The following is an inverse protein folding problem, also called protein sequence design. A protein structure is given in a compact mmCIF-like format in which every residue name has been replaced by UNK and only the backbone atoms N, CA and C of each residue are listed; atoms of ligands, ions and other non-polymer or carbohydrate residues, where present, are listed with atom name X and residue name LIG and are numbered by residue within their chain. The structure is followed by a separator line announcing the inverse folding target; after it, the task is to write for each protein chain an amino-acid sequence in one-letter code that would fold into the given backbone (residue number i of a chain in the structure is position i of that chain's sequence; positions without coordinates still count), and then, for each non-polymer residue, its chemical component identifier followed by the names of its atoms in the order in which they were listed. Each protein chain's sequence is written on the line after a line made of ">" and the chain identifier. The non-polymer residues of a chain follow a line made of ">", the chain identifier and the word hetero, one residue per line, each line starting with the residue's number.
data_IF_529975951496
#
_entry.id   IF_529975951496
#
_cell.length_a   1.000
_cell.length_b   1.000
_cell.length_c   1.000
_cell.angle_alpha   90.00
_cell.angle_beta   90.00
_cell.angle_gamma   90.00
#
_symmetry.space_group_name_H-M   'P 1'
#
loop_
_entity.id
_entity.type
_entity.pdbx_description
1 polymer ?
#
# COMPACT_ATOMS: atom_id res chain seq x y z
N UNK A 1 -7.80 46.51 10.66
CA UNK A 1 -7.99 45.17 10.72
C UNK A 1 -7.22 44.25 10.67
N UNK A 2 -7.32 44.01 12.04
CA UNK A 2 -6.63 42.71 12.77
C UNK A 2 -6.49 42.16 12.35
N UNK A 3 -5.17 41.58 11.50
CA UNK A 3 -4.62 40.54 11.05
C UNK A 3 -4.45 39.42 12.83
N UNK A 4 -5.44 38.74 13.44
CA UNK A 4 -5.27 37.76 14.10
C UNK A 4 -5.04 36.56 13.33
N UNK A 5 -3.16 36.53 13.79
CA UNK A 5 -2.41 35.29 13.64
C UNK A 5 -3.14 33.88 13.90
N UNK A 6 -3.87 33.20 13.30
CA UNK A 6 -4.78 32.76 13.37
C UNK A 6 -4.11 31.37 13.64
N UNK A 7 -3.56 31.35 15.48
CA UNK A 7 -2.52 30.25 15.61
C UNK A 7 -3.41 28.79 15.63
N UNK A 8 -3.25 27.89 14.52
CA UNK A 8 -3.53 26.73 14.68
C UNK A 8 -3.30 25.80 15.63
N UNK A 9 -4.50 25.58 16.73
CA UNK A 9 -4.58 25.09 17.40
C UNK A 9 -4.52 23.36 17.11
N UNK A 10 -3.85 22.41 18.03
CA UNK A 10 -3.96 21.02 17.78
C UNK A 10 -4.79 20.45 17.47
N UNK A 11 -6.05 20.94 18.60
CA UNK A 11 -7.35 20.11 18.32
C UNK A 11 -7.87 20.59 17.60
N UNK A 12 -8.11 21.51 17.47
CA UNK A 12 -9.01 22.24 15.54
C UNK A 12 -8.30 21.68 14.26
N UNK A 13 -7.03 21.10 14.38
CA UNK A 13 -6.71 20.55 13.48
C UNK A 13 -7.12 19.25 13.61
N UNK A 14 -6.96 18.60 14.75
CA UNK A 14 -7.50 16.91 14.49
C UNK A 14 -8.90 16.90 14.10
N UNK A 15 -9.35 17.83 14.48
CA UNK A 15 -11.26 17.69 14.74
C UNK A 15 -11.18 18.15 12.68
N UNK A 16 -10.83 18.94 12.08
CA UNK A 16 -11.06 19.25 11.06
C UNK A 16 -10.10 18.31 10.03
N UNK A 17 -9.22 17.54 9.97
CA UNK A 17 -8.66 16.67 9.34
C UNK A 17 -8.47 15.20 9.50
N UNK A 18 -8.94 14.60 10.86
CA UNK A 18 -9.39 13.40 11.65
C UNK A 18 -10.54 13.07 10.56
N UNK A 19 -10.34 12.71 9.50
CA UNK A 19 -11.81 12.25 8.64
C UNK A 19 -11.95 10.76 9.18
N UNK A 20 -11.33 10.25 9.72
CA UNK A 20 -12.27 8.81 10.69
C UNK A 20 -13.15 9.38 11.09
N UNK A 21 -12.98 10.50 11.84
CA UNK A 21 -14.19 10.85 13.14
C UNK A 21 -15.08 11.71 12.41
N UNK A 22 -15.02 11.81 11.20
CA UNK A 22 -15.95 12.71 10.29
C UNK A 22 -16.95 11.58 9.51
N UNK A 23 -16.84 10.74 8.96
CA UNK A 23 -16.99 9.34 8.41
C UNK A 23 -18.00 8.61 9.51
N UNK A 24 -19.13 8.24 9.84
CA UNK A 24 -19.84 7.55 10.36
C UNK A 24 -19.78 6.29 9.86
N UNK A 25 -19.56 5.26 10.90
CA UNK A 25 -19.40 3.81 10.26
C UNK A 25 -17.68 3.85 9.87
N UNK A 26 -17.12 4.13 9.56
CA UNK A 26 -15.70 4.17 9.07
C UNK A 26 -15.24 2.86 9.29
N UNK A 27 -15.15 2.58 10.84
CA UNK A 27 -14.89 1.12 11.52
C UNK A 27 -15.19 0.09 10.50
N UNK A 28 -16.73 0.22 10.34
CA UNK A 28 -17.41 -1.10 9.39
C UNK A 28 -16.85 -1.32 8.27
N UNK A 29 -16.22 -0.37 7.64
CA UNK A 29 -15.77 -0.48 6.22
C UNK A 29 -14.06 -1.47 6.41
N UNK A 30 -13.21 -0.88 7.54
CA UNK A 30 -12.03 -1.88 7.93
C UNK A 30 -12.00 -2.84 8.74
N UNK A 31 -13.55 -3.38 9.03
CA UNK A 31 -13.77 -4.40 9.03
C UNK A 31 -13.70 -5.45 8.20
N UNK A 32 -14.34 -4.72 7.26
CA UNK A 32 -14.73 -5.63 5.76
C UNK A 32 -13.19 -5.53 4.95
N UNK A 33 -12.29 -4.87 4.91
CA UNK A 33 -11.46 -4.71 4.25
C UNK A 33 -10.75 -6.07 4.70
N UNK A 34 -10.66 -5.85 6.25
CA UNK A 34 -9.46 -6.80 6.53
C UNK A 34 -10.06 -8.58 6.40
N UNK A 35 -11.57 -8.69 6.40
CA UNK A 35 -12.05 -9.89 6.42
C UNK A 35 -12.13 -10.19 4.60
N UNK A 36 -12.12 -9.39 3.85
CA UNK A 36 -12.17 -9.44 2.44
C UNK A 36 -10.87 -10.00 1.87
N UNK A 37 -9.42 -9.15 2.50
CA UNK A 37 -8.17 -9.43 2.49
C UNK A 37 -7.70 -10.83 2.73
N UNK A 38 -8.22 -11.30 3.87
CA UNK A 38 -8.10 -12.78 4.53
C UNK A 38 -8.71 -13.89 3.90
N UNK A 39 -9.66 -13.38 3.16
CA UNK A 39 -10.52 -14.57 2.44
C UNK A 39 -9.75 -14.31 0.78
N UNK A 40 -9.27 -13.25 0.23
CA UNK A 40 -8.59 -12.99 -0.89
C UNK A 40 -6.83 -14.21 -1.11
N UNK A 41 -6.50 -13.97 0.58
CA UNK A 41 -5.09 -14.91 0.78
C UNK A 41 -5.51 -15.62 1.08
N UNK A 42 -6.46 -16.42 1.66
CA UNK A 42 -6.56 -18.17 1.43
C UNK A 42 -7.36 -18.35 0.21
N UNK A 43 -7.70 -17.77 -0.96
CA UNK A 43 -8.07 -18.19 -1.89
C UNK A 43 -7.71 -17.81 -3.26
N UNK A 44 -6.22 -17.28 -3.37
CA UNK A 44 -5.69 -17.04 -4.52
C UNK A 44 -4.07 -16.93 -3.77
N UNK A 45 -3.06 -17.46 -5.19
CA UNK A 45 -1.97 -17.87 -5.15
C UNK A 45 -0.83 -16.44 -4.51
N UNK A 46 -0.34 -16.69 -3.67
CA UNK A 46 0.28 -15.75 -3.05
C UNK A 46 1.75 -15.80 -2.46
N UNK A 47 2.53 -14.75 -2.37
CA UNK A 47 3.82 -14.94 -1.57
C UNK A 47 3.48 -13.60 -0.60
N UNK A 48 3.61 -13.90 0.72
CA UNK A 48 3.38 -12.88 1.83
C UNK A 48 4.58 -12.57 2.15
N UNK A 49 4.75 -11.54 3.04
CA UNK A 49 6.24 -10.79 3.42
C UNK A 49 6.93 -11.23 3.22
N UNK A 50 7.34 -10.74 1.74
CA UNK A 50 8.80 -10.92 1.10
C UNK A 50 9.48 -9.79 1.99
N UNK A 51 10.75 -10.16 1.91
CA UNK A 51 11.19 -8.88 2.33
C UNK A 51 11.86 -8.21 1.37
N UNK A 52 11.82 -6.77 1.66
CA UNK A 52 12.55 -5.90 0.83
C UNK A 52 13.63 -5.18 1.15
N UNK A 53 13.73 -4.86 2.38
CA UNK A 53 14.69 -4.46 3.10
C UNK A 53 14.80 -4.95 4.62
N UNK A 54 14.97 -4.47 5.63
CA UNK A 54 16.20 -4.87 6.79
C UNK A 54 15.21 -4.69 7.97
N UNK A 55 14.26 -3.65 8.17
CA UNK A 55 13.17 -3.32 9.00
C UNK A 55 11.76 -3.96 8.95
N UNK A 56 10.96 -4.57 9.89
CA UNK A 56 9.99 -5.53 10.11
C UNK A 56 8.83 -4.93 9.48
N UNK A 57 8.79 -3.67 8.69
CA UNK A 57 7.92 -2.95 7.96
C UNK A 57 8.31 -3.57 6.45
N UNK A 58 9.51 -3.37 6.37
CA UNK A 58 9.92 -3.05 4.89
C UNK A 58 9.70 -4.66 4.29
N UNK A 59 7.97 -5.05 4.09
CA UNK A 59 7.90 -6.03 3.55
C UNK A 59 6.85 -5.81 2.21
N UNK A 60 6.68 -7.14 1.34
CA UNK A 60 5.57 -7.01 0.43
C UNK A 60 4.82 -8.41 0.26
N UNK A 61 3.43 -8.20 -0.24
CA UNK A 61 3.19 -9.07 -0.65
C UNK A 61 2.80 -9.41 -2.33
N UNK A 62 3.06 -10.34 -3.08
CA UNK A 62 3.04 -10.52 -4.73
C UNK A 62 1.81 -11.71 -4.45
N UNK A 63 0.89 -11.26 -5.55
CA UNK A 63 0.19 -11.62 -6.31
C UNK A 63 0.25 -11.97 -7.25
N UNK A 64 0.50 -13.14 -8.21
CA UNK A 64 0.81 -13.57 -9.72
C UNK A 64 -0.55 -13.59 -10.18
N UNK A 65 -0.23 -12.55 -11.51
CA UNK A 65 -1.76 -12.88 -12.86
C UNK A 65 -2.04 -13.85 -12.90
N UNK A 66 -3.97 -13.96 -12.87
CA UNK A 66 -4.05 -14.89 -13.41
C UNK A 66 -4.08 -15.45 -15.18
N UNK A 67 -3.90 -16.44 -15.64
CA UNK A 67 -3.97 -17.03 -17.11
C UNK A 67 -3.29 -16.41 -17.57
N UNK A 68 -1.43 -15.55 -17.21
CA UNK A 68 -1.23 -15.33 -17.44
C UNK A 68 0.70 -16.53 -17.66
N UNK A 69 1.55 -16.67 -18.32
CA UNK A 69 2.15 -17.48 -18.43
C UNK A 69 3.67 -16.75 -18.15
N UNK A 70 4.24 -17.30 -16.89
CA UNK A 70 5.44 -16.33 -16.42
C UNK A 70 6.28 -16.07 -17.15
N UNK A 71 6.50 -16.80 -18.49
CA UNK A 71 6.96 -16.29 -19.72
C UNK A 71 6.93 -15.17 -20.62
N UNK A 72 5.37 -14.83 -20.30
CA UNK A 72 5.18 -13.82 -21.04
C UNK A 72 5.28 -12.29 -20.61
N UNK A 73 5.41 -12.33 -19.09
CA UNK A 73 5.67 -11.56 -17.84
C UNK A 73 4.53 -10.87 -17.96
N UNK A 74 3.55 -10.34 -16.80
CA UNK A 74 2.63 -9.92 -16.66
C UNK A 74 2.69 -8.24 -16.50
N UNK A 75 1.84 -7.25 -16.30
CA UNK A 75 2.40 -6.13 -15.92
C UNK A 75 2.22 -6.30 -14.39
N UNK A 76 2.76 -5.36 -13.82
CA UNK A 76 2.90 -4.63 -12.30
C UNK A 76 2.22 -4.00 -12.22
N UNK A 77 0.92 -3.81 -10.92
CA UNK A 77 0.51 -2.91 -10.18
C UNK A 77 1.24 -3.03 -8.73
N UNK A 78 2.44 -1.95 -8.27
CA UNK A 78 2.31 -2.19 -7.28
C UNK A 78 1.58 -1.17 -6.40
N UNK A 79 0.86 -1.69 -5.26
CA UNK A 79 -0.32 -0.77 -4.35
C UNK A 79 0.33 -0.71 -3.13
N UNK A 80 0.45 0.68 -2.84
CA UNK A 80 0.66 1.48 -1.06
C UNK A 80 -0.57 2.07 -0.30
N UNK A 81 -0.70 1.14 0.64
CA UNK A 81 -1.46 1.57 1.38
C UNK A 81 -1.96 2.90 2.04
N UNK A 82 -2.94 3.39 2.65
CA UNK A 82 -2.95 4.58 3.33
C UNK A 82 -2.76 4.53 4.85
N UNK A 83 -3.81 5.45 6.13
CA UNK A 83 -3.49 5.22 7.13
C UNK A 83 -3.01 6.66 7.59
N UNK A 84 -2.52 7.37 6.86
CA UNK A 84 -2.17 9.15 7.35
C UNK A 84 -0.48 8.22 8.05
N UNK A 85 0.25 7.90 7.31
CA UNK A 85 1.62 6.85 7.92
C UNK A 85 2.10 6.43 9.17
N UNK A 86 1.06 6.30 9.88
CA UNK A 86 0.91 6.16 11.36
C UNK A 86 -0.05 4.69 11.81
N UNK A 87 -0.78 4.16 10.61
CA UNK A 87 -1.83 2.78 11.12
C UNK A 87 -2.17 2.17 9.56
N UNK A 88 -2.72 1.21 10.27
CA UNK A 88 -2.99 0.17 8.61
C UNK A 88 -1.70 -0.27 8.33
N UNK A 89 -1.64 -1.51 7.72
CA UNK A 89 -0.90 -2.41 6.88
C UNK A 89 -1.47 -3.61 5.98
N UNK A 90 -0.49 -3.68 4.75
CA UNK A 90 -0.35 -3.92 3.75
C UNK A 90 -1.50 -5.62 3.23
N UNK A 91 -1.86 -6.04 4.83
CA UNK A 91 -2.72 -7.51 5.04
C UNK A 91 -3.63 -6.73 5.10
N UNK A 92 -3.92 -5.40 5.70
CA UNK A 92 -5.49 -4.81 5.35
C UNK A 92 -5.81 -4.70 3.95
N UNK A 93 -5.16 -4.79 2.67
CA UNK A 93 -5.50 -4.70 1.24
C UNK A 93 -5.30 -5.47 0.71
N UNK A 94 -4.99 -6.78 0.67
CA UNK A 94 -5.01 -7.67 -0.07
C UNK A 94 -6.25 -8.04 -1.01
N UNK A 95 -7.62 -7.64 -0.73
CA UNK A 95 -8.90 -7.24 -1.04
C UNK A 95 -8.58 -7.21 -2.43
N UNK A 96 -7.33 -5.86 -2.84
CA UNK A 96 -7.45 -5.10 -4.27
C UNK A 96 -6.99 -6.21 -5.35
N UNK A 97 -6.26 -7.19 -4.94
CA UNK A 97 -5.73 -7.89 -5.82
C UNK A 97 -6.36 -8.74 -6.87
N UNK A 98 -7.27 -9.72 -6.40
CA UNK A 98 -8.17 -10.26 -7.63
C UNK A 98 -8.89 -9.58 -8.64
N UNK A 99 -9.50 -8.33 -8.70
CA UNK A 99 -9.75 -7.10 -9.80
C UNK A 99 -8.31 -7.14 -10.74
N UNK A 100 -7.24 -6.76 -10.42
CA UNK A 100 -5.75 -7.03 -11.23
C UNK A 100 -5.67 -8.61 -11.74
N UNK A 101 -5.57 -8.98 -11.10
CA UNK A 101 -4.61 -10.53 -10.90
C UNK A 101 -6.00 -11.34 -12.27
N UNK A 102 -7.28 -11.29 -12.14
CA UNK A 102 -8.03 -11.97 -12.60
C UNK A 102 -7.67 -10.69 -14.40
N UNK A 103 -7.61 -9.44 -14.24
CA UNK A 103 -7.37 -8.70 -15.98
C UNK A 103 -6.24 -9.24 -16.51
N UNK A 104 -5.16 -9.67 -15.69
CA UNK A 104 -3.25 -10.64 -16.29
C UNK A 104 -2.65 -9.90 -15.50
N UNK A 105 -2.43 -8.76 -14.56
CA UNK A 105 -1.67 -8.18 -13.97
C UNK A 105 -1.37 -9.13 -12.78
N UNK A 106 -0.27 -8.76 -12.78
CA UNK A 106 0.98 -8.77 -11.29
C UNK A 106 0.72 -7.96 -10.09
N UNK A 107 0.27 -8.38 -9.13
CA UNK A 107 -0.29 -7.11 -7.91
C UNK A 107 0.67 -7.21 -6.73
N UNK A 108 1.82 -6.35 -6.24
CA UNK A 108 2.09 -5.97 -5.30
C UNK A 108 1.87 -4.89 -4.61
N UNK A 109 1.19 -5.57 -3.12
CA UNK A 109 1.19 -4.80 -2.09
C UNK A 109 2.23 -4.64 -1.31
N UNK A 110 2.63 -3.20 -1.13
CA UNK A 110 3.54 -2.61 -0.37
C UNK A 110 3.42 -2.69 0.97
N UNK A 111 4.02 -2.68 1.87
CA UNK A 111 4.10 -2.32 3.43
C UNK A 111 5.21 -1.51 3.94
N UNK A 112 5.38 -0.50 4.79
CA UNK A 112 5.88 0.50 5.52
C UNK A 112 6.37 0.79 6.51
N UNK A 113 7.88 0.88 7.34
CA UNK A 113 6.92 1.23 8.64
C UNK A 113 7.12 2.55 9.18
N UNK A 114 5.81 2.85 10.10
CA UNK A 114 4.97 3.50 10.55
C UNK A 114 5.75 4.44 11.40
N UNK A 115 5.02 5.77 11.59
CA UNK A 115 5.17 6.74 11.96
C UNK A 115 4.88 6.62 13.62
N UNK A 116 5.13 6.84 14.85
CA UNK A 116 6.53 7.69 14.62
C UNK A 116 8.42 6.99 14.83
N UNK A 117 7.77 5.64 14.53
CA UNK A 117 9.25 5.19 14.71
C UNK A 117 10.08 5.46 13.16
N UNK A 118 9.36 6.23 12.63
CA UNK A 118 10.51 6.35 11.23
C UNK A 118 9.61 7.99 11.43
N UNK A 119 10.44 8.94 10.12
CA UNK A 119 9.89 10.38 9.73
C UNK A 119 9.09 9.96 8.26
N UNK A 120 8.31 10.49 7.83
CA UNK A 120 7.93 10.11 6.62
C UNK A 120 9.13 10.48 5.36
N UNK A 121 9.97 11.43 5.27
CA UNK A 121 11.34 11.18 4.42
C UNK A 121 11.96 10.07 4.62
N UNK A 122 12.15 8.96 5.66
CA UNK A 122 12.29 7.46 5.62
C UNK A 122 11.71 6.66 4.89
N UNK A 123 10.41 6.59 4.79
CA UNK A 123 8.97 5.90 4.43
C UNK A 123 9.06 6.67 2.69
N UNK A 124 9.33 7.65 2.53
CA UNK A 124 9.81 7.92 0.80
C UNK A 124 10.96 6.66 0.52
N UNK A 125 12.28 6.51 0.93
CA UNK A 125 13.24 6.00 1.34
C UNK A 125 12.86 4.48 0.90
N UNK A 126 12.11 4.27 1.71
CA UNK A 126 11.48 2.80 1.82
C UNK A 126 10.67 2.55 0.65
N UNK A 127 10.28 3.33 -0.05
CA UNK A 127 9.27 3.31 -1.44
C UNK A 127 10.01 3.11 -2.58
N UNK A 128 11.42 4.21 -2.41
CA UNK A 128 12.63 3.82 -3.36
C UNK A 128 13.08 2.29 -3.55
N UNK A 129 13.38 1.78 -2.32
CA UNK A 129 14.05 0.56 -1.71
C UNK A 129 13.10 -0.75 -2.47
N UNK A 130 11.53 -0.68 -1.72
CA UNK A 130 10.57 -1.55 -2.58
C UNK A 130 10.24 -1.44 -4.14
N UNK A 131 10.33 -0.54 -4.92
CA UNK A 131 10.50 -0.15 -5.96
C UNK A 131 11.47 -0.83 -6.75
N UNK A 132 12.57 -0.70 -6.19
CA UNK A 132 13.83 -1.15 -7.01
C UNK A 132 13.95 -2.72 -6.56
N UNK A 133 13.68 -2.72 -5.80
CA UNK A 133 13.16 -4.67 -4.97
C UNK A 133 12.66 -5.42 -6.11
N UNK A 134 11.65 -4.64 -6.45
CA UNK A 134 10.49 -5.25 -7.14
C UNK A 134 10.68 -5.32 -8.65
N UNK A 135 11.27 -4.44 -8.97
CA UNK A 135 12.15 -4.29 -10.56
C UNK A 135 13.24 -5.47 -10.89
N UNK A 136 14.02 -5.61 -9.65
CA UNK A 136 14.98 -6.44 -9.53
C UNK A 136 14.46 -7.99 -9.70
N UNK A 137 13.38 -8.30 -9.18
CA UNK A 137 13.41 -9.31 -8.61
C UNK A 137 11.61 -9.83 -8.82
N UNK A 138 10.80 -9.06 -9.88
CA UNK A 138 9.18 -9.49 -9.97
C UNK A 138 9.10 -10.44 -10.98
N UNK A 139 10.34 -10.53 -11.87
CA UNK A 139 10.19 -11.22 -13.06
C UNK A 139 10.08 -12.84 -13.08
N UNK A 140 10.70 -13.27 -11.37
CA UNK A 140 10.91 -14.51 -11.17
C UNK A 140 9.34 -15.09 -10.50
N UNK A 141 8.70 -14.00 -10.03
CA UNK A 141 7.34 -14.04 -9.94
C UNK A 141 6.09 -13.86 -11.37
N UNK A 142 6.76 -13.70 -12.48
CA UNK A 142 5.48 -13.70 -13.62
C UNK A 142 5.61 -12.26 -14.06
N UNK A 143 6.34 -11.08 -12.99
CA UNK A 143 5.80 -10.01 -13.59
C UNK A 143 6.64 -9.20 -14.57
N UNK A 144 6.25 -8.36 -14.96
CA UNK A 144 7.30 -7.91 -16.07
C UNK A 144 7.99 -6.66 -15.58
N UNK A 145 9.08 -6.06 -15.23
CA UNK A 145 9.77 -5.13 -14.84
C UNK A 145 9.53 -4.47 -15.60
N UNK A 146 9.81 -4.00 -16.81
CA UNK A 146 9.48 -2.97 -17.73
C UNK A 146 8.04 -2.06 -17.77
N UNK A 147 7.06 -3.07 -17.08
CA UNK A 147 5.95 -2.72 -17.21
C UNK A 147 4.95 -2.50 -15.86
N UNK A 148 6.01 -1.53 -14.74
CA UNK A 148 5.52 -1.73 -13.90
C UNK A 148 4.73 -0.19 -13.33
N UNK A 149 3.48 0.10 -13.05
CA UNK A 149 2.73 1.34 -12.38
C UNK A 149 2.45 1.09 -10.88
N UNK A 150 2.72 2.01 -10.40
CA UNK A 150 2.68 2.49 -9.14
C UNK A 150 0.90 3.10 -8.81
N UNK A 151 0.59 2.81 -7.66
CA UNK A 151 -0.63 3.23 -7.25
C UNK A 151 -0.83 3.16 -5.71
N UNK A 152 -1.74 4.21 -4.79
CA UNK A 152 -1.39 4.31 -3.57
C UNK A 152 -2.78 4.82 -3.10
N UNK A 153 -3.33 4.67 -2.32
CA UNK A 153 -4.76 5.14 -1.35
C UNK A 153 -4.82 6.14 -0.83
N UNK A 154 -4.87 7.51 -0.35
CA UNK A 154 -4.32 8.19 0.77
C UNK A 154 -2.98 8.76 0.96
N UNK A 155 -2.43 8.49 2.24
CA UNK A 155 -0.78 8.94 2.29
C UNK A 155 -0.29 7.60 1.52
N UNK A 156 -1.16 6.49 0.94
CA UNK A 156 -0.20 5.75 0.10
C UNK A 156 0.16 6.29 -1.14
N UNK A 157 -1.16 7.24 -1.70
CA UNK A 157 -0.99 8.23 -3.22
C UNK A 157 -0.25 9.47 -2.91
N UNK A 158 0.02 9.92 -1.64
CA UNK A 158 0.94 10.76 -1.80
C UNK A 158 2.53 10.17 -2.23
N UNK A 159 2.82 8.92 -1.10
CA UNK A 159 4.25 8.60 -1.43
C UNK A 159 4.47 7.50 -2.80
N UNK A 160 3.67 7.37 -3.71
CA UNK A 160 3.13 7.02 -4.75
C UNK A 160 3.72 7.95 -6.03
N UNK A 161 3.81 9.33 -5.45
CA UNK A 161 4.11 10.10 -6.40
C UNK A 161 5.64 11.16 -6.00
N UNK A 162 5.78 10.70 -4.63
CA UNK A 162 7.26 11.39 -4.02
C UNK A 162 8.51 10.80 -4.64
#
# INVERSE_FOLDING_TARGET
>A
MNNEEQTWNPQWLDSMYNNRLRVPGYAAHFTRWVADSDHVRQQQPCLLDVAYGEQSGETLDIFPASGVSPAQGAPVLVFIHGGYWRSLDKADHSFIAPAFTHAGACVVVLNYTLCPAVTIPEIVLQMVKALAWTWRHIAAHGGDPARITMAGHSAGGHLAVM
#
